data_IF_946418153160
#
_entry.id   IF_946418153160
#
_cell.length_a   1.000
_cell.length_b   1.000
_cell.length_c   1.000
_cell.angle_alpha   90.00
_cell.angle_beta   90.00
_cell.angle_gamma   90.00
#
_symmetry.space_group_name_H-M   'P 1'
#
loop_
_entity.id
_entity.type
_entity.pdbx_description
1 polymer ?
#
# COMPACT_ATOMS: atom_id res chain seq x y z
N UNK A 1 30.35 -56.11 -45.87
CA UNK A 1 29.42 -57.35 -45.28
C UNK A 1 29.75 -56.82 -43.75
N UNK A 2 29.42 -55.57 -43.50
CA UNK A 2 28.29 -55.18 -43.33
C UNK A 2 27.09 -55.96 -42.59
N UNK A 3 27.24 -55.70 -41.34
CA UNK A 3 25.65 -55.86 -41.10
C UNK A 3 25.39 -55.34 -39.60
N UNK A 4 25.06 -53.92 -39.51
CA UNK A 4 24.41 -53.14 -38.05
C UNK A 4 23.20 -53.88 -37.82
N UNK A 5 23.16 -53.85 -36.32
CA UNK A 5 22.00 -54.65 -35.56
C UNK A 5 22.12 -53.40 -34.68
N UNK A 6 20.72 -52.33 -35.11
CA UNK A 6 20.31 -51.44 -34.43
C UNK A 6 19.52 -51.79 -33.48
N UNK A 7 19.64 -52.01 -32.24
CA UNK A 7 18.63 -52.31 -31.25
C UNK A 7 17.80 -50.97 -30.58
N UNK A 8 16.43 -51.05 -31.09
CA UNK A 8 15.82 -49.41 -31.30
C UNK A 8 15.10 -49.57 -30.01
N UNK A 9 15.79 -49.74 -28.33
CA UNK A 9 15.02 -49.44 -27.22
C UNK A 9 13.68 -48.63 -26.91
N UNK A 10 12.67 -48.92 -27.23
CA UNK A 10 11.31 -47.84 -27.30
C UNK A 10 11.52 -47.18 -25.70
N UNK A 11 11.62 -46.13 -25.48
CA UNK A 11 11.42 -45.11 -24.13
C UNK A 11 10.10 -44.99 -23.82
N UNK A 12 9.41 -45.88 -23.00
CA UNK A 12 7.45 -45.59 -22.67
C UNK A 12 7.78 -44.16 -22.09
N UNK A 13 7.17 -43.78 -22.87
CA UNK A 13 6.39 -42.15 -22.21
C UNK A 13 5.80 -41.86 -21.66
N UNK A 14 5.98 -41.96 -20.27
CA UNK A 14 4.77 -41.76 -19.13
C UNK A 14 4.10 -40.88 -19.36
N UNK A 15 2.57 -40.48 -19.87
CA UNK A 15 1.46 -39.87 -19.81
C UNK A 15 1.49 -39.13 -18.74
N UNK A 16 1.63 -37.54 -18.11
CA UNK A 16 1.29 -37.21 -17.30
C UNK A 16 -0.25 -36.33 -17.64
N UNK A 17 -1.05 -36.14 -16.83
CA UNK A 17 -2.43 -35.89 -17.40
C UNK A 17 -2.15 -34.36 -17.85
N UNK A 18 -2.36 -33.99 -18.73
CA UNK A 18 -3.10 -32.40 -19.10
C UNK A 18 -4.38 -31.89 -18.10
N UNK A 19 -4.21 -30.73 -17.69
CA UNK A 19 -4.91 -29.86 -16.88
C UNK A 19 -6.55 -29.78 -17.42
N UNK A 20 -7.68 -30.11 -17.85
CA UNK A 20 -9.00 -29.40 -18.01
C UNK A 20 -8.84 -27.85 -17.82
N UNK A 21 -9.30 -27.17 -18.34
CA UNK A 21 -9.69 -25.83 -18.77
C UNK A 21 -10.94 -26.20 -18.15
N UNK A 22 -11.18 -25.27 -17.45
CA UNK A 22 -13.01 -24.69 -17.33
C UNK A 22 -14.12 -25.46 -16.08
N UNK A 23 -13.29 -25.92 -15.06
CA UNK A 23 -14.23 -26.13 -13.75
C UNK A 23 -13.55 -24.87 -12.86
N UNK A 24 -14.94 -23.71 -12.61
CA UNK A 24 -14.63 -22.86 -11.39
C UNK A 24 -15.33 -24.25 -9.86
N UNK A 25 -14.18 -24.30 -9.06
CA UNK A 25 -14.67 -25.15 -8.15
C UNK A 25 -15.45 -24.46 -7.10
N UNK A 26 -16.54 -24.52 -6.68
CA UNK A 26 -17.69 -24.20 -6.22
C UNK A 26 -17.22 -24.19 -5.05
N UNK A 27 -17.05 -22.82 -3.80
CA UNK A 27 -16.52 -23.02 -2.28
C UNK A 27 -17.61 -23.17 -1.76
N UNK A 28 -17.63 -24.56 -0.79
CA UNK A 28 -18.77 -25.44 0.00
C UNK A 28 -18.70 -24.58 1.01
N UNK A 29 -19.38 -23.60 1.32
CA UNK A 29 -19.69 -23.06 2.78
C UNK A 29 -20.41 -23.47 3.81
N UNK A 30 -20.30 -25.34 3.80
CA UNK A 30 -21.03 -25.80 4.96
C UNK A 30 -19.35 -26.72 5.76
N UNK A 31 -18.54 -25.65 6.15
CA UNK A 31 -17.42 -26.20 7.40
C UNK A 31 -17.16 -25.46 8.21
N UNK A 32 -18.08 -23.22 8.17
CA UNK A 32 -17.08 -22.57 8.81
C UNK A 32 -17.81 -23.07 10.16
N UNK A 33 -17.32 -23.36 11.17
CA UNK A 33 -17.50 -23.59 13.08
C UNK A 33 -18.17 -21.81 13.41
N UNK A 34 -19.76 -22.13 13.56
CA UNK A 34 -20.30 -21.32 14.26
C UNK A 34 -19.65 -20.95 15.44
N UNK A 35 -18.90 -20.17 15.73
CA UNK A 35 -18.66 -20.06 17.32
C UNK A 35 -17.55 -18.76 16.92
N UNK A 36 -17.88 -17.31 16.05
CA UNK A 36 -16.97 -15.75 16.74
C UNK A 36 -18.28 -15.40 17.47
N UNK A 37 -18.16 -14.56 18.78
CA UNK A 37 -18.59 -13.41 18.91
C UNK A 37 -18.52 -12.59 18.28
N UNK A 38 -19.86 -12.03 17.66
CA UNK A 38 -19.47 -10.55 16.76
C UNK A 38 -20.04 -9.43 17.68
N UNK A 39 -18.84 -9.04 18.30
CA UNK A 39 -17.97 -7.86 19.29
C UNK A 39 -18.71 -6.62 18.52
N UNK A 40 -20.13 -6.18 19.09
CA UNK A 40 -20.62 -5.20 18.48
C UNK A 40 -19.68 -4.24 19.25
N UNK A 41 -19.22 -2.85 18.63
CA UNK A 41 -18.97 -2.26 19.27
C UNK A 41 -20.43 -1.08 19.71
N UNK A 42 -20.46 -1.45 20.79
CA UNK A 42 -21.87 0.18 21.14
C UNK A 42 -20.76 1.06 21.87
N UNK A 43 -20.08 1.67 20.99
CA UNK A 43 -19.41 3.33 21.89
C UNK A 43 -20.65 4.75 21.39
N UNK A 44 -22.16 3.12 22.22
CA UNK A 44 -23.26 4.25 22.52
C UNK A 44 -23.26 4.76 23.74
N UNK A 45 -22.76 5.89 23.58
CA UNK A 45 -22.71 6.58 25.25
C UNK A 45 -24.65 6.75 25.54
N UNK A 46 -25.18 5.52 26.19
CA UNK A 46 -25.95 5.61 26.96
C UNK A 46 -26.25 7.36 28.14
N UNK A 47 -27.01 7.93 27.28
CA UNK A 47 -26.93 8.80 28.20
C UNK A 47 -28.40 8.59 29.20
N UNK A 48 -27.80 8.43 30.59
CA UNK A 48 -28.30 7.88 31.83
C UNK A 48 -28.89 8.99 32.29
N UNK A 49 -30.71 8.91 32.12
CA UNK A 49 -31.48 9.75 32.78
C UNK A 49 -30.99 10.01 34.54
N UNK A 50 -30.18 11.08 35.23
CA UNK A 50 -29.70 11.31 36.38
C UNK A 50 -29.24 12.35 36.60
N UNK A 51 -29.67 13.33 37.22
CA UNK A 51 -29.95 14.84 37.43
C UNK A 51 -28.02 14.74 38.02
N UNK A 52 -27.66 16.66 37.59
CA UNK A 52 -26.91 17.51 38.14
C UNK A 52 -26.39 17.27 39.25
N UNK A 53 -24.65 17.24 38.80
CA UNK A 53 -23.48 17.66 39.35
C UNK A 53 -22.93 18.77 38.63
N UNK A 54 -22.64 19.88 38.75
CA UNK A 54 -21.21 20.21 37.78
C UNK A 54 -20.24 19.97 38.56
N UNK A 55 -18.95 19.35 37.76
CA UNK A 55 -17.80 19.75 37.81
C UNK A 55 -17.27 19.06 36.42
N UNK A 56 -17.16 20.35 36.15
CA UNK A 56 -16.71 20.66 34.73
C UNK A 56 -15.33 20.77 34.71
N UNK A 57 -14.77 19.69 33.83
CA UNK A 57 -13.36 19.78 33.51
C UNK A 57 -13.09 20.19 32.10
N UNK A 58 -12.61 22.17 31.97
CA UNK A 58 -12.88 22.41 31.39
C UNK A 58 -11.28 21.96 30.41
N UNK A 59 -11.38 21.17 29.87
CA UNK A 59 -10.17 20.56 29.05
C UNK A 59 -9.57 21.16 27.87
N UNK A 60 -9.86 22.68 27.69
CA UNK A 60 -10.00 23.71 26.43
C UNK A 60 -9.76 24.88 26.86
N UNK A 61 -9.23 25.70 26.92
CA UNK A 61 -9.27 27.10 27.02
C UNK A 61 -10.06 27.36 26.12
N UNK A 62 -11.22 28.00 26.08
CA UNK A 62 -12.11 28.88 25.09
C UNK A 62 -11.70 30.50 25.04
N UNK A 63 -10.73 30.28 24.38
CA UNK A 63 -10.04 31.99 23.60
C UNK A 63 -10.94 32.26 22.75
N UNK A 64 -12.21 32.92 23.04
CA UNK A 64 -13.31 33.44 22.60
C UNK A 64 -13.48 35.05 23.15
N UNK A 65 -12.36 35.96 23.46
CA UNK A 65 -12.39 37.26 23.70
C UNK A 65 -11.43 37.59 23.39
N UNK A 66 -11.97 39.23 22.07
CA UNK A 66 -10.72 39.71 21.93
C UNK A 66 -9.94 39.76 20.74
N UNK A 67 -10.60 40.30 19.44
CA UNK A 67 -9.81 40.88 18.50
C UNK A 67 -11.26 41.95 17.72
N UNK A 68 -11.01 43.08 18.55
CA UNK A 68 -11.42 44.37 17.60
C UNK A 68 -10.01 44.90 17.66
N UNK A 69 -9.28 44.57 16.03
CA UNK A 69 -8.17 45.21 15.33
C UNK A 69 -8.31 45.69 14.22
N UNK A 70 -8.37 46.68 13.96
CA UNK A 70 -8.37 47.63 12.77
C UNK A 70 -6.80 46.56 11.69
N UNK A 71 -7.07 45.88 11.15
CA UNK A 71 -5.97 45.17 10.06
C UNK A 71 -6.80 44.05 9.67
N UNK A 72 -6.04 43.47 8.27
CA UNK A 72 -6.88 42.61 7.41
C UNK A 72 -7.28 41.42 8.21
N UNK A 73 -8.58 40.89 7.61
CA UNK A 73 -9.85 40.03 8.06
C UNK A 73 -8.73 38.68 7.47
N UNK A 74 -7.98 38.28 8.89
CA UNK A 74 -8.01 37.09 9.27
C UNK A 74 -8.83 36.06 8.38
N UNK A 75 -8.80 35.35 7.37
CA UNK A 75 -9.60 34.53 7.02
C UNK A 75 -9.68 33.31 8.05
N UNK A 76 -10.79 32.54 8.41
CA UNK A 76 -10.71 31.55 9.29
C UNK A 76 -10.21 29.95 8.63
N UNK A 77 -8.91 30.03 9.28
CA UNK A 77 -8.59 28.93 8.81
C UNK A 77 -8.01 27.96 9.67
N UNK A 78 -8.68 26.38 9.32
CA UNK A 78 -8.45 25.20 10.58
C UNK A 78 -7.36 25.58 11.56
N UNK A 79 -7.21 24.85 12.80
CA UNK A 79 -5.92 24.61 13.49
C UNK A 79 -5.08 23.63 12.51
N UNK A 80 -3.82 24.17 12.16
CA UNK A 80 -3.20 23.06 11.81
C UNK A 80 -1.93 22.79 12.28
N UNK A 81 -0.99 21.90 12.47
CA UNK A 81 0.19 21.62 12.98
C UNK A 81 1.51 21.88 12.71
N UNK A 82 1.26 21.65 10.85
CA UNK A 82 2.49 22.49 10.08
C UNK A 82 2.06 23.88 9.48
N UNK A 83 2.59 24.80 9.87
CA UNK A 83 3.41 25.78 9.06
C UNK A 83 3.70 25.92 7.25
N UNK A 84 3.04 25.90 6.50
CA UNK A 84 3.33 25.53 5.19
C UNK A 84 3.82 26.80 4.28
N UNK A 85 3.66 28.18 4.87
CA UNK A 85 4.28 29.27 4.47
C UNK A 85 5.85 29.93 6.00
N UNK A 86 5.65 28.92 6.68
CA UNK A 86 6.51 29.35 7.84
C UNK A 86 7.62 27.87 7.88
N UNK A 87 7.51 26.89 6.09
CA UNK A 87 8.10 25.77 6.22
C UNK A 87 9.39 25.82 4.94
N UNK A 88 10.37 25.77 4.89
CA UNK A 88 11.54 25.81 4.14
C UNK A 88 11.71 24.57 3.92
N UNK A 89 11.87 23.73 2.56
CA UNK A 89 11.92 22.15 2.39
C UNK A 89 13.30 22.56 1.83
N UNK A 90 14.61 21.76 1.76
CA UNK A 90 15.56 21.31 1.40
C UNK A 90 15.58 20.94 -0.07
N UNK A 91 15.88 21.38 -1.28
CA UNK A 91 15.79 20.62 -2.38
C UNK A 91 15.81 19.57 -2.92
N UNK A 92 16.87 18.95 -1.99
CA UNK A 92 17.52 17.47 -2.16
C UNK A 92 16.02 16.48 -1.67
N UNK A 93 15.33 16.69 -0.61
CA UNK A 93 14.66 16.01 -0.17
C UNK A 93 12.77 16.51 -0.51
N UNK A 94 12.93 17.38 -1.40
CA UNK A 94 11.71 17.85 -2.32
C UNK A 94 10.63 17.12 -3.10
N UNK A 95 11.36 16.26 -3.24
CA UNK A 95 10.69 14.92 -4.10
C UNK A 95 11.28 13.89 -4.08
N UNK A 96 9.95 12.81 -3.25
CA UNK A 96 10.11 11.54 -2.98
C UNK A 96 9.64 10.68 -4.53
N UNK A 97 9.40 11.06 -5.33
CA UNK A 97 9.50 9.60 -6.57
C UNK A 97 10.32 9.24 -7.21
N UNK A 98 9.78 7.92 -7.26
CA UNK A 98 10.96 6.90 -7.91
C UNK A 98 12.00 7.85 -8.89
N UNK A 99 11.27 8.51 -9.92
CA UNK A 99 12.64 8.86 -10.91
C UNK A 99 13.67 10.45 -10.40
N UNK A 100 13.20 10.91 -9.22
CA UNK A 100 14.27 11.79 -8.33
C UNK A 100 15.21 10.80 -8.00
N UNK A 101 15.05 9.92 -7.68
CA UNK A 101 16.05 9.28 -6.95
C UNK A 101 17.44 8.57 -7.95
N UNK A 102 18.46 9.19 -7.21
CA UNK A 102 19.55 9.17 -8.04
C UNK A 102 20.40 7.19 -8.38
N UNK A 103 20.48 7.47 -9.30
CA UNK A 103 20.39 6.33 -10.50
C UNK A 103 19.26 5.52 -10.76
N UNK A 104 18.17 5.91 -10.73
CA UNK A 104 16.66 5.57 -11.07
C UNK A 104 16.51 4.69 -12.45
N UNK A 105 17.44 5.68 -13.61
CA UNK A 105 17.32 5.03 -14.97
C UNK A 105 18.24 3.72 -15.01
N UNK A 106 17.95 2.37 -15.46
CA UNK A 106 18.73 1.14 -16.16
C UNK A 106 18.68 0.60 -14.46
N UNK A 107 17.90 0.93 -13.34
CA UNK A 107 18.05 0.01 -12.81
C UNK A 107 16.72 -0.67 -12.60
N UNK A 108 16.91 -1.86 -11.19
CA UNK A 108 15.97 -2.90 -11.62
C UNK A 108 14.59 -2.96 -11.29
N UNK A 109 14.55 -1.28 -10.47
CA UNK A 109 13.02 -1.14 -10.26
C UNK A 109 12.35 -0.15 -11.38
N UNK A 110 13.07 0.70 -12.21
CA UNK A 110 12.85 1.27 -13.20
C UNK A 110 11.34 0.45 -13.62
N UNK A 111 11.86 -0.50 -13.97
CA UNK A 111 10.70 -1.21 -15.37
C UNK A 111 9.41 -1.30 -14.22
N UNK A 112 9.47 -1.71 -13.03
CA UNK A 112 8.27 -2.07 -12.13
C UNK A 112 7.41 -0.74 -11.49
N UNK A 113 8.70 0.19 -11.51
CA UNK A 113 8.07 1.86 -11.78
C UNK A 113 7.00 2.01 -12.67
N UNK A 114 7.28 1.91 -14.38
CA UNK A 114 6.68 2.33 -15.20
C UNK A 114 5.28 1.32 -15.25
N UNK A 115 5.20 0.02 -14.56
CA UNK A 115 4.37 -0.57 -14.92
C UNK A 115 3.39 -0.60 -14.23
N UNK A 116 3.81 -0.05 -12.82
CA UNK A 116 3.11 -0.09 -11.17
C UNK A 116 2.38 1.39 -10.79
N UNK A 117 3.33 2.35 -11.23
CA UNK A 117 2.84 3.66 -10.56
C UNK A 117 1.26 4.19 -10.90
N UNK A 118 0.70 3.96 -11.38
CA UNK A 118 -0.44 3.97 -12.36
C UNK A 118 -1.72 3.46 -11.36
N UNK A 119 -1.11 1.90 -10.75
CA UNK A 119 -2.30 1.53 -9.75
C UNK A 119 -1.88 1.29 -8.42
N UNK A 120 -3.01 1.39 -7.98
CA UNK A 120 -3.19 1.27 -6.38
C UNK A 120 -3.86 0.59 -5.95
N UNK A 121 -3.80 0.72 -4.50
CA UNK A 121 -4.99 -0.45 -3.69
C UNK A 121 -5.45 -1.85 -4.01
N UNK A 122 -6.44 -2.45 -4.29
CA UNK A 122 -6.81 -3.39 -4.90
C UNK A 122 -6.42 -3.77 -6.30
N UNK A 123 -6.13 -3.17 -7.05
CA UNK A 123 -5.86 -3.23 -8.34
C UNK A 123 -4.01 -3.54 -8.75
N UNK A 124 -3.35 -3.12 -7.90
CA UNK A 124 -2.13 -2.62 -7.52
C UNK A 124 -1.56 -4.05 -7.00
N UNK A 125 -2.55 -5.06 -6.03
CA UNK A 125 -2.29 -6.51 -5.67
C UNK A 125 -2.50 -7.36 -6.96
N UNK A 126 -3.48 -7.09 -7.50
CA UNK A 126 -3.87 -8.25 -9.05
C UNK A 126 -2.37 -7.76 -10.23
N UNK A 127 -2.11 -6.66 -10.34
CA UNK A 127 -1.31 -6.24 -11.19
C UNK A 127 -0.17 -6.77 -10.51
N UNK A 128 0.66 -6.10 -9.54
CA UNK A 128 1.65 -6.85 -8.85
C UNK A 128 1.93 -8.34 -9.38
N UNK A 129 0.77 -8.88 -8.53
CA UNK A 129 0.87 -10.18 -8.86
C UNK A 129 1.22 -10.87 -9.81
N UNK A 130 0.15 -10.79 -11.00
CA UNK A 130 0.15 -10.90 -12.27
C UNK A 130 1.94 -10.69 -13.47
N UNK A 131 2.18 -9.60 -12.99
CA UNK A 131 3.74 -8.95 -13.06
C UNK A 131 4.18 -10.25 -12.75
N UNK A 132 4.30 -10.28 -11.49
CA UNK A 132 5.41 -10.94 -10.71
C UNK A 132 5.47 -12.48 -11.18
N UNK A 133 4.00 -12.91 -11.07
CA UNK A 133 3.92 -14.34 -11.78
C UNK A 133 4.91 -14.67 -13.47
N UNK A 134 4.93 -13.82 -13.81
CA UNK A 134 5.48 -13.82 -15.49
C UNK A 134 7.10 -13.93 -14.87
N UNK A 135 7.65 -13.95 -15.87
CA UNK A 135 9.29 -13.61 -16.44
C UNK A 135 9.77 -12.37 -15.71
N UNK A 136 9.75 -11.24 -14.45
CA UNK A 136 9.74 -9.90 -14.70
C UNK A 136 11.15 -10.10 -14.84
N UNK A 137 12.08 -9.49 -15.77
CA UNK A 137 13.33 -9.00 -15.79
C UNK A 137 13.35 -7.40 -15.99
N UNK A 138 14.63 -7.09 -14.52
CA UNK A 138 14.37 -5.58 -14.12
C UNK A 138 15.37 -5.39 -15.04
N UNK A 139 16.21 -4.17 -15.18
CA UNK A 139 17.33 -3.54 -14.83
C UNK A 139 18.60 -3.94 -13.93
N UNK A 140 19.79 -3.20 -13.76
CA UNK A 140 20.60 -3.68 -12.66
C UNK A 140 20.17 -3.73 -11.53
N UNK A 141 20.50 -4.12 -10.29
CA UNK A 141 20.46 -4.29 -9.06
C UNK A 141 21.47 -2.84 -8.62
N UNK A 142 20.69 -1.80 -8.03
CA UNK A 142 21.95 -0.97 -8.17
C UNK A 142 22.50 -1.02 -6.55
N UNK A 143 23.72 -1.26 -6.31
CA UNK A 143 23.80 -1.31 -4.90
C UNK A 143 24.98 0.00 -4.44
N UNK A 144 24.30 0.95 -5.10
CA UNK A 144 24.63 2.25 -4.46
C UNK A 144 23.79 2.78 -3.08
N UNK A 145 24.92 3.92 -2.57
CA UNK A 145 24.17 4.53 -1.65
C UNK A 145 23.24 6.01 -2.16
N UNK A 146 22.05 6.31 -1.32
CA UNK A 146 21.51 7.35 -1.80
C UNK A 146 21.25 8.23 -0.56
N UNK A 147 22.02 8.10 0.52
CA UNK A 147 21.91 9.19 2.07
C UNK A 147 22.51 9.99 1.50
N UNK A 148 21.61 11.45 2.13
CA UNK A 148 21.64 12.76 2.13
C UNK A 148 22.44 12.84 3.44
N UNK A 149 23.34 13.73 3.44
CA UNK A 149 23.98 14.22 4.83
C UNK A 149 23.74 15.87 4.90
N UNK A 150 23.01 15.61 6.44
CA UNK A 150 22.45 17.15 6.87
C UNK A 150 23.71 17.88 7.69
N UNK A 151 23.44 19.13 6.99
CA UNK A 151 24.00 20.44 7.40
C UNK A 151 23.76 20.42 8.62
#
# INVERSE_FOLDING_TARGET
DDDDDDDDEEETVQETPKPKVGEKRKFDDSAAGKNQPKNNYSNFVKSGEGKSQQKGFASTPNFNEQRKSNGEVRKNTPFRRVREEEVEIDARVKDMSFEAKRNASGSWGERANKDLKYTRGKSFKHEKTKKKRGSYRGGQIDMGVNSIKFE
#
